data_IF_040901752974
#
_entry.id   IF_040901752974
#
_cell.length_a   1.000
_cell.length_b   1.000
_cell.length_c   1.000
_cell.angle_alpha   90.00
_cell.angle_beta   90.00
_cell.angle_gamma   90.00
#
_symmetry.space_group_name_H-M   'P 1'
#
loop_
_entity.id
_entity.type
_entity.pdbx_description
1 polymer ?
#
# COMPACT_ATOMS: atom_id res chain seq x y z
N UNK A 1 26.95 20.37 -1.62
CA UNK A 1 26.59 21.88 -0.71
C UNK A 1 26.21 22.90 -2.05
N UNK A 2 26.85 22.54 -3.39
CA UNK A 2 26.88 23.64 -4.37
C UNK A 2 25.35 24.44 -4.75
N UNK A 3 24.54 22.82 -4.39
CA UNK A 3 23.43 23.23 -5.03
C UNK A 3 22.28 23.86 -4.34
N UNK A 4 22.86 24.19 -3.43
CA UNK A 4 21.53 25.07 -2.34
C UNK A 4 22.10 26.42 -2.47
N UNK A 5 23.15 26.61 -2.88
CA UNK A 5 23.75 28.16 -2.91
C UNK A 5 22.89 28.74 -4.20
N UNK A 6 22.91 27.81 -5.36
CA UNK A 6 22.14 28.58 -6.48
C UNK A 6 20.49 28.69 -6.27
N UNK A 7 20.83 30.09 -7.10
CA UNK A 7 19.26 30.58 -6.56
C UNK A 7 18.39 31.37 -8.02
N UNK A 8 17.31 31.52 -8.25
CA UNK A 8 16.68 31.97 -9.42
C UNK A 8 16.00 33.11 -8.67
N UNK A 9 16.27 34.35 -9.64
CA UNK A 9 15.98 35.55 -9.49
C UNK A 9 14.21 35.67 -10.06
N UNK A 10 13.87 34.76 -10.79
CA UNK A 10 12.30 35.05 -11.43
C UNK A 10 10.80 35.12 -10.26
N UNK A 11 10.43 35.24 -10.49
CA UNK A 11 9.09 36.15 -10.16
C UNK A 11 8.04 35.07 -9.73
N UNK A 12 7.10 34.45 -8.91
CA UNK A 12 6.39 33.61 -9.08
C UNK A 12 5.39 33.24 -10.51
N UNK A 13 5.24 34.44 -11.18
CA UNK A 13 4.70 34.24 -12.45
C UNK A 13 5.94 32.99 -13.51
N UNK A 14 6.64 33.62 -13.36
CA UNK A 14 7.37 33.23 -14.35
C UNK A 14 7.70 31.90 -14.38
N UNK A 15 7.50 31.49 -12.81
CA UNK A 15 7.61 29.52 -12.67
C UNK A 15 6.85 29.17 -12.53
N UNK A 16 5.97 29.67 -11.43
CA UNK A 16 4.91 28.54 -10.78
C UNK A 16 3.79 28.88 -11.20
N UNK A 17 2.71 29.59 -11.65
CA UNK A 17 1.86 30.58 -11.79
C UNK A 17 1.33 30.88 -13.22
N UNK A 18 2.41 30.24 -14.54
CA UNK A 18 2.19 31.36 -15.52
C UNK A 18 1.08 31.40 -16.39
N UNK A 19 0.05 30.68 -15.85
CA UNK A 19 -1.01 31.16 -16.66
C UNK A 19 -2.15 32.52 -16.10
N UNK A 20 -1.94 33.23 -15.32
CA UNK A 20 -1.77 34.29 -14.50
C UNK A 20 -1.21 35.17 -13.57
N UNK A 21 -1.22 36.25 -13.73
CA UNK A 21 0.17 37.65 -13.10
C UNK A 21 -0.04 37.46 -11.32
N UNK A 22 -1.46 37.25 -11.28
CA UNK A 22 -2.11 37.74 -9.84
C UNK A 22 -1.67 36.16 -9.12
N UNK A 23 -0.91 36.48 -8.15
CA UNK A 23 -0.53 35.13 -6.94
C UNK A 23 -2.24 34.61 -6.60
N UNK A 24 -3.17 35.46 -5.93
CA UNK A 24 -4.17 35.63 -5.39
C UNK A 24 -4.94 35.11 -6.13
N UNK A 25 -5.26 35.36 -7.39
CA UNK A 25 -6.41 34.97 -8.79
C UNK A 25 -5.96 33.29 -9.16
N UNK A 26 -4.52 33.16 -9.10
CA UNK A 26 -3.80 31.92 -9.17
C UNK A 26 -3.88 30.49 -8.02
N UNK A 27 -4.19 31.40 -6.60
CA UNK A 27 -4.33 30.16 -5.48
C UNK A 27 -5.65 30.30 -5.62
N UNK A 28 -6.75 30.97 -5.68
CA UNK A 28 -8.12 31.13 -6.12
C UNK A 28 -8.61 29.81 -6.79
N UNK A 29 -8.21 30.00 -7.96
CA UNK A 29 -8.22 29.09 -8.93
C UNK A 29 -8.14 28.07 -8.75
N UNK A 30 -6.74 27.04 -8.09
CA UNK A 30 -6.47 25.93 -7.88
C UNK A 30 -7.14 25.28 -6.70
N UNK A 31 -7.62 26.27 -5.93
CA UNK A 31 -8.56 26.29 -4.51
C UNK A 31 -9.76 25.68 -5.33
N UNK A 32 -10.05 26.42 -6.09
CA UNK A 32 -11.41 25.98 -6.53
C UNK A 32 -11.58 24.71 -7.76
N UNK A 33 -10.44 24.89 -8.30
CA UNK A 33 -10.34 23.09 -9.01
C UNK A 33 -10.59 22.26 -8.38
N UNK A 34 -9.33 22.01 -6.74
CA UNK A 34 -9.34 21.05 -5.87
C UNK A 34 -10.46 20.60 -5.39
N UNK A 35 -11.55 21.96 -4.52
CA UNK A 35 -12.94 21.56 -4.51
C UNK A 35 -13.66 20.45 -4.85
N UNK A 36 -13.85 21.23 -6.47
CA UNK A 36 -14.71 20.30 -7.29
C UNK A 36 -13.82 18.86 -6.97
N UNK A 37 -12.83 18.65 -7.05
CA UNK A 37 -12.16 17.31 -7.44
C UNK A 37 -12.48 16.71 -6.11
N UNK A 38 -11.81 17.29 -5.44
CA UNK A 38 -12.29 16.50 -3.96
C UNK A 38 -13.58 16.03 -3.37
N UNK A 39 -14.82 16.79 -3.56
CA UNK A 39 -15.81 16.75 -3.80
C UNK A 39 -16.12 15.37 -4.49
N UNK A 40 -15.57 15.22 -5.83
CA UNK A 40 -15.91 13.86 -7.08
C UNK A 40 -15.03 12.51 -5.92
N UNK A 41 -14.13 12.82 -5.05
CA UNK A 41 -13.66 11.90 -4.96
C UNK A 41 -14.51 11.22 -3.48
N UNK A 42 -14.70 12.28 -2.24
CA UNK A 42 -15.12 12.14 -1.73
C UNK A 42 -16.25 11.24 -1.21
N UNK A 43 -17.51 12.51 -1.89
CA UNK A 43 -19.13 12.01 -1.82
C UNK A 43 -18.88 10.18 -2.15
N UNK A 44 -18.60 9.75 -3.50
CA UNK A 44 -19.04 8.34 -3.77
C UNK A 44 -18.00 7.59 -2.63
N UNK A 45 -17.15 8.10 -2.24
CA UNK A 45 -16.19 7.06 -1.41
C UNK A 45 -17.23 6.94 -0.37
N UNK A 46 -17.28 7.96 0.21
CA UNK A 46 -18.18 8.16 1.87
C UNK A 46 -19.50 7.39 1.76
N UNK A 47 -20.33 7.50 0.49
CA UNK A 47 -21.69 6.90 -0.03
C UNK A 47 -21.35 5.40 -0.05
N UNK A 48 -20.61 4.70 -0.63
CA UNK A 48 -19.98 3.52 -0.81
C UNK A 48 -19.89 2.96 0.67
N UNK A 49 -19.16 3.41 0.98
CA UNK A 49 -18.43 3.14 2.62
C UNK A 49 -20.21 3.13 3.69
N UNK A 50 -20.92 4.16 3.81
CA UNK A 50 -22.01 4.07 4.27
C UNK A 50 -22.66 3.10 4.23
N UNK A 51 -23.22 2.79 2.88
CA UNK A 51 -24.30 1.48 2.42
C UNK A 51 -23.20 0.38 3.08
N UNK A 52 -22.16 0.20 2.61
CA UNK A 52 -21.44 -1.23 2.61
C UNK A 52 -21.59 -1.61 4.33
N UNK A 53 -21.01 -0.75 5.00
CA UNK A 53 -21.65 -0.36 7.21
C UNK A 53 -23.07 -0.71 7.15
N UNK A 54 -23.83 -0.50 6.57
CA UNK A 54 -25.76 -0.59 6.43
C UNK A 54 -26.00 0.70 7.65
N UNK A 55 -25.59 1.65 8.04
CA UNK A 55 -25.48 3.05 8.67
C UNK A 55 -27.08 3.12 8.64
N UNK A 56 -27.70 3.75 9.65
CA UNK A 56 -28.57 4.33 9.85
C UNK A 56 -29.20 5.38 9.22
N UNK A 57 -30.19 5.55 8.75
CA UNK A 57 -31.16 6.91 8.46
C UNK A 57 -30.60 8.09 8.56
N UNK A 58 -30.00 8.22 10.17
CA UNK A 58 -29.56 9.28 11.12
C UNK A 58 -28.06 9.82 10.68
N UNK A 59 -27.38 8.43 10.47
CA UNK A 59 -26.25 8.77 9.71
C UNK A 59 -25.64 9.80 8.37
N UNK A 60 -26.31 9.43 7.92
CA UNK A 60 -26.83 9.90 6.00
C UNK A 60 -27.13 11.13 6.74
N UNK A 61 -28.21 11.94 7.30
CA UNK A 61 -28.60 13.22 7.52
C UNK A 61 -27.54 13.83 8.29
N UNK A 62 -26.91 13.68 9.32
CA UNK A 62 -26.36 14.27 10.45
C UNK A 62 -25.03 13.99 10.78
N UNK A 63 -24.22 12.65 10.19
CA UNK A 63 -22.57 12.69 9.55
C UNK A 63 -21.89 12.89 8.71
N UNK A 64 -22.87 12.06 7.62
CA UNK A 64 -22.31 12.09 5.65
C UNK A 64 -22.12 13.13 5.61
N UNK A 65 -22.19 14.13 5.36
CA UNK A 65 -21.94 15.52 5.03
C UNK A 65 -20.91 16.40 5.07
N UNK A 66 -21.62 16.55 6.68
CA UNK A 66 -19.92 16.88 7.49
C UNK A 66 -18.75 16.50 7.37
N UNK A 67 -18.81 15.09 6.97
CA UNK A 67 -17.86 14.01 7.12
C UNK A 67 -17.69 14.16 5.71
N UNK A 68 -17.91 14.48 4.52
CA UNK A 68 -16.80 14.79 3.13
C UNK A 68 -16.98 16.03 3.36
N UNK A 69 -17.52 16.78 3.69
CA UNK A 69 -16.79 18.36 3.75
C UNK A 69 -15.77 18.58 4.10
N UNK A 70 -15.38 18.10 5.41
CA UNK A 70 -13.99 17.87 6.07
C UNK A 70 -12.81 17.36 5.52
N UNK A 71 -13.49 16.45 4.71
CA UNK A 71 -12.22 15.69 4.10
C UNK A 71 -12.00 16.08 2.30
N UNK A 72 -12.90 17.45 2.23
CA UNK A 72 -12.89 17.72 0.60
C UNK A 72 -12.08 19.22 1.54
N UNK A 73 -12.56 19.84 2.67
CA UNK A 73 -11.69 21.02 2.97
C UNK A 73 -10.37 20.47 3.29
N UNK A 74 -10.11 19.85 3.43
CA UNK A 74 -8.54 18.96 3.79
C UNK A 74 -7.82 19.14 2.81
N UNK A 75 -8.33 18.31 1.53
CA UNK A 75 -7.61 18.22 0.38
C UNK A 75 -7.74 19.49 -0.36
N UNK A 76 -8.81 20.03 -0.20
CA UNK A 76 -8.82 21.55 -0.75
C UNK A 76 -7.80 22.68 0.01
N UNK A 77 -7.51 22.40 0.94
CA UNK A 77 -7.02 23.18 2.00
C UNK A 77 -5.32 22.63 1.65
N UNK A 78 -4.63 22.19 1.19
CA UNK A 78 -3.80 21.06 0.74
C UNK A 78 -2.97 22.19 -0.56
N UNK A 79 -4.37 21.78 -1.69
CA UNK A 79 -3.95 22.45 -2.83
C UNK A 79 -3.44 23.91 -3.19
N UNK A 80 -4.72 24.33 -2.29
CA UNK A 80 -4.93 26.12 -2.03
C UNK A 80 -3.63 26.32 -1.08
N UNK A 81 -3.46 26.12 -0.11
CA UNK A 81 -2.14 26.67 0.71
C UNK A 81 -0.70 26.60 0.02
N UNK A 82 -0.32 25.64 -0.57
CA UNK A 82 0.47 24.80 -1.14
C UNK A 82 0.90 26.18 -2.50
N UNK A 83 0.50 26.66 -3.44
CA UNK A 83 -0.01 27.51 -3.87
C UNK A 83 0.43 29.36 -3.04
N UNK A 84 -0.31 29.03 -2.69
CA UNK A 84 -0.48 30.40 -1.38
C UNK A 84 1.15 30.63 -0.39
N UNK A 85 1.72 29.68 -0.22
CA UNK A 85 3.04 29.14 0.31
C UNK A 85 4.18 29.69 -0.65
N UNK A 86 3.85 28.54 -1.71
CA UNK A 86 4.94 29.14 -3.08
C UNK A 86 5.12 30.65 -2.72
N UNK A 87 4.17 31.24 -3.39
CA UNK A 87 4.44 33.03 -3.96
C UNK A 87 4.74 33.42 -2.39
N UNK A 88 4.43 33.29 -1.03
CA UNK A 88 4.75 33.29 0.62
C UNK A 88 5.97 33.39 0.42
N UNK A 89 6.93 32.60 -0.09
CA UNK A 89 8.13 31.86 0.55
C UNK A 89 9.13 32.63 -0.22
N UNK A 90 8.34 32.81 -2.07
CA UNK A 90 9.26 33.60 -2.71
C UNK A 90 9.32 34.90 -2.54
N UNK A 91 8.41 36.01 -1.85
CA UNK A 91 8.07 37.47 -1.21
C UNK A 91 9.15 37.34 -0.28
N UNK A 92 9.41 36.34 0.95
CA UNK A 92 9.63 36.36 1.65
C UNK A 92 11.46 36.02 1.56
N UNK A 93 11.86 35.21 0.54
CA UNK A 93 13.50 35.02 0.53
C UNK A 93 13.83 36.41 -0.87
N UNK A 94 13.01 36.35 -1.44
CA UNK A 94 13.43 37.34 -2.54
C UNK A 94 13.67 36.30 -3.91
N UNK A 95 14.36 35.56 -4.07
CA UNK A 95 14.53 34.39 -5.08
C UNK A 95 13.68 32.95 -4.84
N UNK A 96 14.13 32.01 -5.80
CA UNK A 96 13.72 30.52 -5.42
C UNK A 96 14.90 29.79 -5.53
N UNK A 97 15.13 28.97 -4.46
CA UNK A 97 15.97 28.27 -4.05
C UNK A 97 15.46 26.39 -4.10
N UNK A 98 16.11 25.87 -4.48
CA UNK A 98 16.04 24.55 -5.21
C UNK A 98 15.37 23.56 -4.47
N UNK A 99 15.12 23.42 -2.66
CA UNK A 99 14.09 23.48 -1.95
C UNK A 99 12.66 24.15 -1.82
N UNK A 100 12.84 25.37 -2.01
CA UNK A 100 11.54 26.34 -1.76
C UNK A 100 10.46 26.43 -2.81
N UNK A 101 10.60 26.17 -3.87
CA UNK A 101 9.63 25.83 -5.13
C UNK A 101 8.95 25.06 -4.62
N UNK A 102 9.40 23.48 -3.90
CA UNK A 102 8.55 22.47 -4.07
C UNK A 102 8.23 22.09 -2.22
N UNK A 103 9.84 21.27 -1.64
CA UNK A 103 9.27 21.51 -0.18
C UNK A 103 8.83 22.37 0.96
N UNK A 104 9.52 23.60 0.91
CA UNK A 104 9.47 24.65 1.56
C UNK A 104 7.84 25.02 0.91
N UNK A 105 7.26 25.20 0.51
CA UNK A 105 5.98 25.57 0.39
C UNK A 105 4.74 24.74 0.57
N UNK A 106 4.87 23.53 0.18
CA UNK A 106 4.16 22.09 0.68
C UNK A 106 3.95 21.78 2.02
N UNK A 107 5.91 21.82 3.03
CA UNK A 107 5.40 21.96 4.25
C UNK A 107 4.57 22.52 5.19
N UNK A 108 4.27 23.83 5.27
CA UNK A 108 3.65 24.32 5.77
C UNK A 108 2.18 23.85 4.96
N UNK A 109 2.26 24.09 4.05
CA UNK A 109 0.74 24.15 3.44
C UNK A 109 -0.02 22.69 3.79
N UNK A 110 0.35 21.35 3.95
CA UNK A 110 0.52 19.92 4.17
C UNK A 110 -0.21 19.82 5.84
N UNK A 111 1.18 20.73 6.47
CA UNK A 111 0.76 20.67 7.86
C UNK A 111 -0.58 21.03 8.62
N UNK A 112 -0.89 22.46 8.11
CA UNK A 112 -2.11 23.09 8.58
C UNK A 112 -2.98 22.09 7.66
N UNK A 113 -2.99 22.02 6.47
CA UNK A 113 -4.04 20.96 5.58
C UNK A 113 -4.54 19.27 7.10
N UNK A 114 -3.55 18.80 6.87
CA UNK A 114 -3.93 17.60 8.06
C UNK A 114 -4.37 17.66 9.01
N UNK A 115 -4.01 18.42 9.76
CA UNK A 115 -5.20 19.04 11.23
C UNK A 115 -6.44 19.54 11.16
N UNK A 116 -6.86 19.77 9.70
CA UNK A 116 -8.56 19.81 9.37
C UNK A 116 -8.79 18.24 9.17
N UNK A 117 -7.79 17.22 8.69
CA UNK A 117 -8.59 15.79 8.60
C UNK A 117 -8.66 14.97 9.70
N UNK A 118 -9.77 14.47 9.75
CA UNK A 118 -10.21 13.79 11.12
C UNK A 118 -9.56 12.81 11.43
N UNK A 119 -8.42 12.74 13.54
CA UNK A 119 -7.72 11.96 13.74
C UNK A 119 -7.90 10.45 13.38
N UNK A 120 -8.87 10.34 13.47
CA UNK A 120 -9.17 8.63 12.67
C UNK A 120 -8.32 8.04 11.48
N UNK A 121 -8.40 9.47 10.40
CA UNK A 121 -7.96 9.10 8.78
C UNK A 121 -6.37 9.19 9.13
N UNK A 122 -6.18 10.31 9.76
CA UNK A 122 -4.39 10.67 9.66
C UNK A 122 -3.57 9.33 9.70
N UNK A 123 -3.31 8.54 10.45
CA UNK A 123 -2.72 7.72 10.21
C UNK A 123 -2.44 7.03 9.03
N UNK A 124 -3.70 6.40 8.74
CA UNK A 124 -3.61 5.93 7.05
C UNK A 124 -3.34 6.73 5.91
N UNK A 125 -3.47 8.20 6.16
CA UNK A 125 -3.48 9.09 5.15
C UNK A 125 -1.40 9.00 5.61
N UNK A 126 -0.97 9.23 6.45
CA UNK A 126 0.47 9.53 6.92
C UNK A 126 1.50 8.20 6.18
N UNK A 127 0.79 6.78 6.53
CA UNK A 127 1.51 5.61 5.90
C UNK A 127 1.33 5.97 4.77
N UNK A 128 0.03 6.24 3.62
CA UNK A 128 0.05 5.99 2.48
C UNK A 128 1.18 7.35 1.70
N UNK A 129 1.27 8.12 2.67
CA UNK A 129 2.10 9.18 1.81
C UNK A 129 3.75 9.33 2.09
N UNK A 130 4.10 8.55 3.60
CA UNK A 130 5.51 8.02 4.02
C UNK A 130 5.77 6.89 3.00
N UNK A 131 4.98 5.90 2.42
CA UNK A 131 5.48 5.33 1.53
C UNK A 131 5.51 5.89 0.16
N UNK A 132 4.46 6.36 -0.40
CA UNK A 132 4.70 7.34 -1.90
C UNK A 132 6.38 7.94 -1.42
N UNK A 133 6.57 8.45 -0.38
CA UNK A 133 7.81 9.68 -0.24
C UNK A 133 9.10 9.09 0.14
N UNK A 134 8.85 7.61 0.35
CA UNK A 134 9.84 6.49 0.58
C UNK A 134 10.32 6.17 -0.84
N UNK A 135 9.18 5.65 -1.34
CA UNK A 135 9.25 5.15 -3.14
C UNK A 135 9.83 6.04 -4.27
N UNK A 136 9.57 7.49 -4.01
CA UNK A 136 10.35 8.84 -4.77
C UNK A 136 11.64 8.67 -4.00
N UNK A 137 12.10 8.93 -2.36
CA UNK A 137 13.49 9.25 -2.64
C UNK A 137 14.28 8.04 -2.92
N UNK A 138 13.76 6.66 -2.96
CA UNK A 138 14.65 5.39 -3.65
C UNK A 138 14.57 5.64 -5.07
N UNK A 139 13.25 5.66 -5.57
CA UNK A 139 13.54 6.17 -7.38
C UNK A 139 14.97 7.38 -7.79
N UNK A 140 14.91 8.38 -6.51
CA UNK A 140 15.76 9.31 -6.98
C UNK A 140 17.15 9.18 -7.10
N UNK A 141 17.13 8.17 -5.81
CA UNK A 141 18.54 7.64 -5.62
C UNK A 141 19.28 6.76 -6.37
N UNK A 142 18.34 6.13 -6.72
CA UNK A 142 18.69 5.47 -8.05
C UNK A 142 19.18 6.34 -9.17
N UNK A 143 18.31 7.54 -10.23
CA UNK A 143 18.21 7.98 -10.64
C UNK A 143 19.80 8.90 -10.60
N UNK A 144 20.01 8.97 -9.86
CA UNK A 144 21.32 9.46 -8.98
C UNK A 144 22.69 8.89 -8.86
N UNK A 145 22.36 7.47 -9.20
CA UNK A 145 23.51 6.30 -9.00
C UNK A 145 23.86 5.97 -7.61
N UNK A 146 22.82 6.08 -6.89
CA UNK A 146 23.42 6.31 -5.60
C UNK A 146 23.15 4.85 -4.97
N UNK A 147 22.30 4.57 -5.93
CA UNK A 147 21.77 2.77 -5.23
C UNK A 147 21.49 2.48 -6.51
N UNK A 148 21.98 1.16 -6.16
CA UNK A 148 21.65 0.10 -7.49
C UNK A 148 20.49 -1.16 -7.34
N UNK A 149 19.40 -0.98 -8.02
CA UNK A 149 18.27 -1.16 -7.66
C UNK A 149 18.74 -2.85 -7.95
N UNK A 150 18.30 -3.45 -7.12
CA UNK A 150 18.16 -5.11 -6.73
C UNK A 150 16.68 -5.83 -7.28
N UNK A 151 17.25 -7.00 -8.06
CA UNK A 151 16.49 -7.25 -9.12
C UNK A 151 15.51 -8.00 -7.81
N UNK A 152 14.42 -7.95 -8.06
CA UNK A 152 13.28 -8.77 -7.02
C UNK A 152 13.26 -8.16 -5.68
N UNK A 153 13.63 -7.02 -5.65
CA UNK A 153 14.07 -6.42 -4.00
C UNK A 153 12.48 -6.45 -3.53
N UNK A 154 11.66 -5.94 -4.13
CA UNK A 154 10.21 -6.31 -3.70
C UNK A 154 9.68 -7.68 -2.73
N UNK A 155 10.08 -8.45 -3.40
CA UNK A 155 9.92 -9.81 -2.88
C UNK A 155 10.97 -10.13 -1.95
N UNK A 156 12.09 -9.62 -2.01
CA UNK A 156 13.49 -9.75 -0.35
C UNK A 156 12.17 -9.03 0.89
N UNK A 157 12.05 -7.50 0.32
CA UNK A 157 11.71 -6.76 1.22
C UNK A 157 10.09 -7.63 2.39
N UNK A 158 9.58 -8.26 1.26
CA UNK A 158 8.39 -8.95 1.66
C UNK A 158 9.03 -10.30 2.42
N UNK A 159 10.05 -10.92 2.08
CA UNK A 159 10.38 -12.40 2.96
C UNK A 159 11.19 -11.48 4.37
N UNK A 160 11.47 -11.04 4.38
CA UNK A 160 11.72 -9.99 5.88
C UNK A 160 10.46 -9.74 6.74
N UNK A 161 9.86 -9.18 6.16
CA UNK A 161 8.38 -8.66 6.61
C UNK A 161 7.41 -9.47 7.00
N UNK A 162 7.52 -10.48 5.82
CA UNK A 162 6.77 -11.76 6.09
C UNK A 162 7.44 -12.72 7.40
N UNK A 163 8.48 -12.72 7.62
CA UNK A 163 9.82 -13.60 8.20
C UNK A 163 8.88 -13.06 9.85
N UNK A 164 9.11 -11.55 10.09
CA UNK A 164 9.07 -10.81 11.08
C UNK A 164 7.38 -11.03 11.68
N UNK A 165 6.74 -10.55 10.74
CA UNK A 165 5.01 -10.30 11.27
C UNK A 165 5.04 -12.19 11.49
N UNK A 166 5.34 -13.27 11.56
CA UNK A 166 5.53 -14.44 10.92
C UNK A 166 5.97 -14.49 12.87
N UNK A 167 7.40 -14.08 13.04
CA UNK A 167 7.50 -14.28 14.60
C UNK A 167 7.05 -13.88 15.45
N UNK A 168 6.35 -12.20 15.27
CA UNK A 168 5.26 -11.52 16.60
C UNK A 168 4.26 -12.26 16.21
N UNK A 169 3.74 -12.87 15.58
CA UNK A 169 2.13 -13.81 15.47
C UNK A 169 2.21 -14.90 16.38
N UNK A 170 3.61 -15.58 16.45
CA UNK A 170 3.74 -17.31 17.35
C UNK A 170 4.17 -16.11 18.84
N UNK A 171 4.83 -14.85 18.45
CA UNK A 171 5.73 -13.88 20.31
C UNK A 171 3.86 -14.08 21.23
N UNK A 172 4.24 -14.10 22.25
CA UNK A 172 3.19 -13.87 23.21
C UNK A 172 3.07 -11.88 23.36
N UNK A 173 1.43 -12.03 23.12
CA UNK A 173 1.13 -10.48 22.86
C UNK A 173 1.88 -9.67 21.31
N UNK A 174 3.05 -10.54 20.76
CA UNK A 174 3.59 -10.27 19.70
C UNK A 174 2.65 -9.20 18.65
N UNK A 175 1.35 -9.65 18.09
CA UNK A 175 0.12 -9.10 17.31
C UNK A 175 -0.99 -8.74 18.10
N UNK A 176 -1.43 -7.43 17.53
CA UNK A 176 -2.60 -7.05 18.26
C UNK A 176 -3.54 -7.04 16.91
N UNK A 177 -4.97 -6.41 17.40
CA UNK A 177 -6.17 -6.13 16.70
C UNK A 177 -6.00 -6.87 14.96
N UNK A 178 -5.97 -6.26 13.81
CA UNK A 178 -6.52 -6.49 12.82
C UNK A 178 -4.95 -7.59 12.01
N UNK A 179 -4.19 -7.26 12.32
CA UNK A 179 -2.73 -8.11 11.86
C UNK A 179 -2.78 -9.29 12.24
N UNK A 180 -3.57 -9.69 13.55
CA UNK A 180 -3.06 -11.20 14.05
C UNK A 180 -4.38 -11.26 13.72
N UNK A 181 -5.62 -10.68 13.79
CA UNK A 181 -6.80 -11.72 12.91
C UNK A 181 -6.67 -12.18 11.90
N UNK A 182 -6.18 -11.07 11.05
CA UNK A 182 -5.89 -11.47 9.19
C UNK A 182 -4.74 -12.65 9.35
N UNK A 183 -3.70 -12.57 9.95
CA UNK A 183 -2.74 -13.78 10.01
C UNK A 183 -3.64 -15.28 10.85
N UNK A 184 -4.05 -15.07 12.02
CA UNK A 184 -5.13 -16.03 12.09
C UNK A 184 -5.91 -16.94 11.33
N UNK A 185 -6.71 -15.54 10.49
CA UNK A 185 -7.29 -16.16 9.45
C UNK A 185 -6.78 -16.85 7.96
N UNK A 186 -5.39 -16.04 7.92
CA UNK A 186 -4.39 -16.86 7.27
C UNK A 186 -3.83 -18.44 7.18
N UNK A 187 -3.08 -18.26 8.14
CA UNK A 187 -2.11 -19.45 8.60
C UNK A 187 -3.50 -20.41 9.64
N UNK A 188 -3.78 -19.82 10.24
CA UNK A 188 -4.62 -20.94 11.58
C UNK A 188 -4.55 -20.80 12.49
N UNK A 189 -5.08 -21.41 13.38
CA UNK A 189 -5.54 -21.29 14.80
C UNK A 189 -4.50 -21.79 15.85
N UNK A 190 -3.80 -23.10 14.95
CA UNK A 190 -3.03 -24.18 15.09
C UNK A 190 -1.30 -23.91 15.18
N UNK A 191 -1.28 -22.64 14.64
CA UNK A 191 0.57 -22.06 14.75
C UNK A 191 0.62 -21.29 16.05
N UNK A 192 -0.71 -20.73 17.21
CA UNK A 192 -0.45 -19.80 18.16
C UNK A 192 -0.06 -20.61 18.88
N UNK A 193 0.99 -20.50 19.81
CA UNK A 193 1.28 -20.81 21.21
C UNK A 193 0.15 -20.94 22.23
N UNK A 194 0.60 -22.65 23.25
CA UNK A 194 -0.34 -22.90 24.05
C UNK A 194 -0.95 -22.11 24.99
N UNK A 195 -0.36 -21.13 25.49
CA UNK A 195 -0.41 -20.46 26.51
C UNK A 195 -1.59 -19.33 26.34
N UNK A 196 -1.95 -19.00 25.63
CA UNK A 196 -3.31 -18.10 24.98
C UNK A 196 -4.78 -18.69 24.93
N UNK A 197 -4.62 -20.15 25.70
CA UNK A 197 -6.14 -20.80 25.36
C UNK A 197 -6.66 -21.63 26.49
N UNK A 198 -5.74 -20.78 27.99
CA UNK A 198 -6.35 -20.63 29.47
C UNK A 198 -7.83 -19.52 29.67
N UNK A 199 -8.40 -18.89 28.74
CA UNK A 199 -9.57 -17.97 29.38
C UNK A 199 -10.39 -18.54 28.53
N UNK A 200 -10.88 -19.74 27.64
CA UNK A 200 -12.49 -20.33 27.47
C UNK A 200 -12.47 -21.65 27.44
N UNK A 201 -12.56 -21.79 28.82
CA UNK A 201 -13.53 -23.43 29.07
C UNK A 201 -15.00 -23.51 29.11
N UNK A 202 -15.83 -23.39 28.66
CA UNK A 202 -16.89 -24.66 28.73
C UNK A 202 -16.53 -26.05 28.53
N UNK A 203 -16.96 -26.81 29.56
CA UNK A 203 -16.99 -28.31 29.81
C UNK A 203 -18.19 -28.39 29.27
N UNK A 204 -18.05 -29.82 28.66
CA UNK A 204 -19.01 -30.60 28.23
C UNK A 204 -18.71 -32.21 27.58
N UNK A 205 -18.87 -33.08 28.47
CA UNK A 205 -19.40 -34.48 28.18
C UNK A 205 -18.28 -35.48 26.92
N UNK A 206 -17.61 -36.07 27.10
CA UNK A 206 -17.90 -37.67 26.58
C UNK A 206 -19.57 -37.74 25.65
N UNK A 207 -19.38 -38.83 24.68
CA UNK A 207 -19.90 -39.81 24.15
C UNK A 207 -19.04 -40.62 23.24
N UNK A 208 -18.64 -41.58 23.64
CA UNK A 208 -18.20 -42.77 22.90
C UNK A 208 -19.65 -43.64 22.17
N UNK A 209 -19.69 -43.65 20.95
CA UNK A 209 -20.66 -45.07 20.16
C UNK A 209 -19.00 -45.34 19.41
N UNK A 210 -19.55 -46.80 19.44
CA UNK A 210 -18.81 -47.98 18.13
C UNK A 210 -19.29 -47.82 16.78
N UNK A 211 -18.81 -47.05 15.95
CA UNK A 211 -19.79 -47.48 14.25
C UNK A 211 -18.98 -48.88 13.45
N UNK A 212 -20.12 -49.81 13.71
CA UNK A 212 -19.76 -50.81 12.77
C UNK A 212 -19.21 -50.66 11.30
N UNK A 213 -18.44 -51.72 10.51
CA UNK A 213 -18.00 -51.22 9.19
C UNK A 213 -19.14 -52.01 8.37
N UNK A 214 -19.34 -50.35 7.34
CA UNK A 214 -19.85 -50.89 6.04
C UNK A 214 -19.58 -52.08 5.41
N UNK A 215 -20.06 -52.75 5.00
CA UNK A 215 -19.97 -54.03 3.48
C UNK A 215 -19.45 -53.49 2.16
N UNK A 216 -18.61 -54.66 2.07
CA UNK A 216 -18.08 -54.61 0.50
C UNK A 216 -18.77 -54.75 -0.54
N UNK A 217 -19.32 -53.72 -1.31
CA UNK A 217 -19.70 -54.15 -2.77
C UNK A 217 -18.90 -53.96 -3.93
N UNK A 218 -18.15 -54.62 -4.56
CA UNK A 218 -17.43 -54.75 -5.80
C UNK A 218 -18.01 -53.76 -6.44
N UNK A 219 -17.41 -52.73 -7.71
CA UNK A 219 -17.16 -52.40 -8.81
C UNK A 219 -16.39 -52.51 -9.33
N UNK A 220 -15.81 -53.51 -10.56
CA UNK A 220 -15.22 -53.44 -11.41
C UNK A 220 -15.20 -52.04 -12.37
N UNK A 221 -14.11 -51.64 -12.81
CA UNK A 221 -14.38 -50.45 -13.61
C UNK A 221 -12.54 -50.93 -14.05
N UNK A 222 -12.92 -50.46 -15.41
CA UNK A 222 -11.99 -50.77 -16.70
C UNK A 222 -10.54 -50.08 -16.46
N UNK A 223 -9.57 -50.32 -16.99
CA UNK A 223 -7.88 -49.66 -17.00
C UNK A 223 -8.08 -48.37 -18.13
N UNK A 224 -7.69 -47.22 -17.69
CA UNK A 224 -7.59 -46.45 -18.46
C UNK A 224 -6.83 -45.59 -17.79
N UNK A 225 -5.09 -45.80 -17.52
CA UNK A 225 -3.81 -45.34 -16.89
C UNK A 225 -3.49 -43.59 -17.36
N UNK A 226 -4.58 -42.94 -16.89
CA UNK A 226 -3.78 -41.66 -17.12
C UNK A 226 -3.48 -40.98 -15.78
N UNK A 227 -2.09 -40.28 -15.96
CA UNK A 227 -1.39 -39.58 -14.89
C UNK A 227 -2.31 -38.90 -13.69
N UNK A 228 -2.97 -38.52 -14.45
CA UNK A 228 -3.95 -37.85 -13.53
C UNK A 228 -4.91 -38.86 -12.46
N UNK A 229 -5.02 -40.03 -12.66
CA UNK A 229 -5.67 -40.79 -11.81
C UNK A 229 -4.53 -41.37 -10.73
N UNK A 230 -3.66 -41.56 -11.54
CA UNK A 230 -2.46 -41.82 -10.19
C UNK A 230 -2.24 -40.90 -9.32
N UNK A 231 -1.54 -39.65 -9.70
CA UNK A 231 -1.58 -38.50 -8.49
C UNK A 231 -2.85 -38.39 -8.24
N UNK A 232 -4.20 -38.21 -8.29
CA UNK A 232 -5.06 -38.34 -7.11
C UNK A 232 -4.46 -39.48 -6.38
N UNK A 233 -4.25 -41.09 -7.02
CA UNK A 233 -4.44 -42.01 -5.72
C UNK A 233 -3.04 -41.57 -4.98
N UNK A 234 -2.26 -40.85 -5.36
CA UNK A 234 -1.05 -40.86 -4.73
C UNK A 234 -1.26 -39.70 -3.38
N UNK A 235 -2.18 -38.75 -4.06
CA UNK A 235 -2.39 -37.55 -3.06
C UNK A 235 -3.74 -38.06 -1.95
N UNK A 236 -4.55 -38.81 -2.34
CA UNK A 236 -5.30 -39.61 -1.06
C UNK A 236 -4.68 -40.45 -0.28
N UNK A 237 -3.49 -40.79 -0.34
CA UNK A 237 -2.82 -41.96 0.27
C UNK A 237 -2.26 -41.14 0.96
N UNK A 238 -1.09 -40.26 0.68
CA UNK A 238 -0.56 -39.34 1.22
C UNK A 238 -1.37 -38.57 2.23
N UNK A 239 -2.53 -38.13 1.93
CA UNK A 239 -3.51 -36.98 2.46
C UNK A 239 -4.11 -38.25 4.04
N UNK A 240 -3.89 -39.26 3.46
CA UNK A 240 -4.66 -40.32 4.51
C UNK A 240 -3.41 -41.05 5.69
N UNK A 241 -1.98 -41.37 5.06
CA UNK A 241 -1.64 -42.20 5.84
C UNK A 241 -0.30 -41.18 5.80
N UNK A 242 -0.51 -40.04 6.10
CA UNK A 242 0.84 -39.41 6.30
C UNK A 242 1.69 -38.82 7.33
N UNK A 243 2.62 -38.74 8.29
CA UNK A 243 2.88 -38.75 9.22
C UNK A 243 2.32 -37.53 10.09
N UNK A 244 2.53 -37.90 11.34
CA UNK A 244 2.56 -36.30 12.25
C UNK A 244 3.95 -36.83 12.93
N UNK A 245 4.22 -35.42 13.04
CA UNK A 245 5.00 -35.31 14.67
C UNK A 245 4.23 -34.84 16.01
N UNK A 246 5.00 -35.85 17.02
CA UNK A 246 4.49 -35.16 18.51
C UNK A 246 4.59 -33.84 18.74
N UNK A 247 5.39 -32.93 17.92
CA UNK A 247 5.06 -31.42 18.06
C UNK A 247 4.21 -30.47 17.54
N UNK A 248 3.86 -31.29 16.79
CA UNK A 248 2.72 -30.74 15.49
C UNK A 248 1.45 -30.75 16.41
N UNK A 249 0.55 -29.29 16.14
CA UNK A 249 -0.29 -29.04 17.30
C UNK A 249 -1.78 -29.51 16.42
N UNK A 250 -1.56 -29.72 15.07
CA UNK A 250 -2.49 -30.14 14.11
C UNK A 250 -3.69 -31.41 14.38
N UNK A 251 -3.81 -32.05 15.48
CA UNK A 251 -3.83 -33.65 16.00
C UNK A 251 -5.44 -34.37 14.83
N UNK A 252 -6.05 -33.24 14.02
CA UNK A 252 -6.64 -34.24 12.87
C UNK A 252 -6.43 -34.32 12.17
N UNK A 253 -5.25 -34.11 11.76
CA UNK A 253 -4.15 -33.52 10.48
C UNK A 253 -2.86 -34.41 10.42
N UNK A 254 -2.20 -35.10 9.27
CA UNK A 254 -1.03 -35.72 9.30
C UNK A 254 -0.41 -34.09 8.78
N UNK A 255 0.63 -33.87 8.89
CA UNK A 255 1.69 -32.74 8.37
C UNK A 255 0.96 -32.15 6.91
N UNK A 256 1.04 -33.47 6.04
CA UNK A 256 0.54 -33.49 4.36
C UNK A 256 -0.31 -32.81 4.11
N UNK A 257 -1.62 -33.51 4.27
CA UNK A 257 -2.79 -32.98 4.74
C UNK A 257 -2.49 -31.92 5.11
N UNK A 258 -2.13 -30.93 6.72
CA UNK A 258 -2.27 -29.65 6.88
C UNK A 258 -2.02 -28.76 5.87
N UNK A 259 -0.64 -28.90 4.84
CA UNK A 259 -0.65 -27.85 4.45
C UNK A 259 -1.36 -27.74 3.36
N UNK A 260 -1.56 -28.97 2.42
CA UNK A 260 -2.16 -29.21 1.07
C UNK A 260 -4.18 -28.72 1.60
N UNK A 261 -4.56 -28.91 2.49
CA UNK A 261 -6.07 -28.15 3.22
C UNK A 261 -5.43 -26.57 3.55
N UNK A 262 -4.53 -26.12 3.76
CA UNK A 262 -4.60 -24.63 3.85
C UNK A 262 -3.64 -23.73 2.47
N UNK A 263 -2.89 -24.76 1.83
CA UNK A 263 -3.32 -24.47 0.47
C UNK A 263 -4.36 -23.57 -0.41
N UNK A 264 -5.21 -25.19 -0.52
CA UNK A 264 -6.60 -25.11 -1.04
C UNK A 264 -7.38 -24.25 -0.79
N UNK A 265 -7.91 -23.85 0.66
CA UNK A 265 -8.70 -22.66 1.28
C UNK A 265 -7.83 -21.47 0.86
N UNK A 266 -6.79 -21.19 0.65
CA UNK A 266 -6.36 -19.80 1.03
C UNK A 266 -6.50 -19.55 -0.84
N UNK A 267 -5.98 -20.62 -1.37
CA UNK A 267 -5.73 -20.33 -2.49
C UNK A 267 -7.14 -19.93 -3.09
N UNK A 268 -7.97 -20.61 -3.35
CA UNK A 268 -9.69 -20.19 -3.49
C UNK A 268 -10.31 -19.02 -2.22
N UNK A 269 -9.95 -18.53 -1.46
CA UNK A 269 -10.16 -16.95 -1.36
C UNK A 269 -9.38 -16.02 -1.65
N UNK A 270 -8.20 -16.45 -2.35
CA UNK A 270 -7.46 -15.50 -3.15
C UNK A 270 -7.82 -15.29 -4.57
N UNK A 271 -8.41 -16.21 -4.81
CA UNK A 271 -8.99 -16.37 -6.54
C UNK A 271 -10.05 -15.51 -6.35
N UNK A 272 -10.98 -15.92 -5.20
CA UNK A 272 -12.36 -15.04 -5.34
C UNK A 272 -11.94 -13.49 -4.80
N UNK A 273 -11.27 -13.20 -4.16
CA UNK A 273 -11.17 -11.88 -4.08
C UNK A 273 -10.65 -11.24 -5.71
N UNK A 274 -9.55 -11.61 -6.05
CA UNK A 274 -9.30 -11.36 -7.77
C UNK A 274 -10.81 -11.17 -8.53
N UNK A 275 -11.25 -12.16 -8.49
CA UNK A 275 -12.84 -12.17 -8.91
C UNK A 275 -13.74 -10.94 -8.58
N UNK A 276 -14.12 -11.00 -7.68
CA UNK A 276 -14.93 -9.68 -7.19
C UNK A 276 -13.94 -8.39 -7.35
N UNK A 277 -12.39 -8.09 -6.99
CA UNK A 277 -12.52 -6.89 -8.05
C UNK A 277 -12.52 -6.48 -9.06
N UNK A 278 -12.56 -7.11 -10.36
CA UNK A 278 -12.85 -7.21 -11.24
C UNK A 278 -14.02 -7.21 -12.05
N UNK A 279 -15.14 -7.63 -11.33
CA UNK A 279 -16.66 -7.53 -11.55
C UNK A 279 -17.04 -6.06 -11.97
N UNK A 280 -16.57 -5.10 -11.02
CA UNK A 280 -17.47 -3.99 -10.89
C UNK A 280 -16.65 -3.01 -12.16
N UNK A 281 -15.80 -3.10 -12.21
CA UNK A 281 -15.06 -2.95 -13.78
C UNK A 281 -15.81 -2.72 -15.34
N UNK A 282 -16.32 -3.91 -14.79
CA UNK A 282 -17.17 -4.52 -16.65
C UNK A 282 -18.17 -4.63 -16.11
N UNK A 283 -18.75 -4.46 -15.15
CA UNK A 283 -20.20 -4.69 -14.59
C UNK A 283 -21.35 -3.92 -16.10
N UNK A 284 -21.03 -2.81 -16.56
CA UNK A 284 -21.63 -2.63 -17.61
C UNK A 284 -21.72 -3.41 -19.00
N UNK A 285 -21.16 -4.13 -18.83
CA UNK A 285 -20.94 -5.31 -20.17
C UNK A 285 -21.30 -6.65 -20.07
N UNK A 286 -21.57 -6.70 -18.74
CA UNK A 286 -21.87 -8.33 -18.12
C UNK A 286 -23.34 -8.43 -18.58
N UNK A 287 -23.95 -7.47 -18.30
CA UNK A 287 -24.75 -7.26 -18.89
C UNK A 287 -25.43 -7.66 -20.21
N UNK A 288 -24.64 -6.85 -21.54
CA UNK A 288 -24.36 -6.78 -22.88
C UNK A 288 -23.73 -8.21 -23.79
N UNK A 289 -22.69 -8.95 -22.48
CA UNK A 289 -22.41 -10.32 -23.11
C UNK A 289 -21.64 -11.24 -22.35
N UNK A 290 -22.38 -11.96 -21.63
CA UNK A 290 -22.56 -12.87 -20.31
C UNK A 290 -21.21 -14.06 -20.75
N UNK A 291 -20.67 -14.26 -22.04
CA UNK A 291 -20.16 -15.14 -22.95
C UNK A 291 -18.62 -14.83 -22.39
N UNK A 292 -18.35 -13.33 -22.11
CA UNK A 292 -17.20 -13.02 -21.75
C UNK A 292 -16.55 -13.49 -20.39
N UNK A 293 -17.91 -12.93 -19.54
CA UNK A 293 -17.73 -13.32 -18.09
C UNK A 293 -16.96 -15.20 -17.67
N UNK A 294 -17.10 -15.68 -18.50
CA UNK A 294 -16.51 -16.92 -17.82
C UNK A 294 -15.01 -16.97 -18.39
N UNK A 295 -14.48 -16.59 -19.81
CA UNK A 295 -13.14 -16.12 -19.98
C UNK A 295 -12.62 -14.94 -19.18
N UNK A 296 -13.65 -14.06 -18.11
CA UNK A 296 -12.86 -13.08 -17.40
C UNK A 296 -12.86 -13.42 -15.88
N UNK A 297 -13.17 -15.00 -15.40
CA UNK A 297 -12.81 -15.70 -14.36
C UNK A 297 -11.87 -16.17 -14.65
N UNK A 298 -12.07 -17.03 -15.88
CA UNK A 298 -10.59 -17.89 -15.96
C UNK A 298 -9.34 -16.96 -16.81
N UNK A 299 -9.24 -15.95 -16.03
CA UNK A 299 -8.07 -15.22 -16.56
C UNK A 299 -7.04 -15.40 -15.67
N UNK A 300 -5.47 -15.33 -15.88
CA UNK A 300 -4.44 -16.05 -15.29
C UNK A 300 -4.05 -15.03 -14.54
N UNK A 301 -4.69 -13.47 -14.45
CA UNK A 301 -4.27 -12.79 -13.09
C UNK A 301 -4.83 -12.93 -12.17
N UNK A 302 -6.18 -14.07 -12.42
CA UNK A 302 -7.09 -14.64 -10.88
C UNK A 302 -6.09 -15.17 -9.94
N UNK A 303 -5.84 -15.84 -10.94
CA UNK A 303 -4.58 -17.13 -10.25
C UNK A 303 -3.59 -16.80 -9.22
N UNK A 304 -2.88 -15.79 -9.85
CA UNK A 304 -1.83 -14.85 -9.51
C UNK A 304 -1.74 -14.67 -7.96
N UNK A 305 -2.85 -13.80 -7.50
CA UNK A 305 -3.33 -13.87 -6.11
C UNK A 305 -3.34 -15.16 -4.94
N UNK A 306 -4.12 -16.33 -5.60
CA UNK A 306 -4.59 -17.54 -5.18
C UNK A 306 -3.01 -18.23 -4.91
N UNK A 307 -2.77 -18.27 -6.16
CA UNK A 307 -1.16 -18.95 -6.20
C UNK A 307 -0.48 -18.26 -5.24
N UNK A 308 -0.52 -17.05 -4.77
CA UNK A 308 0.18 -16.06 -3.66
C UNK A 308 0.15 -16.94 -2.36
N UNK A 309 -1.30 -16.48 -2.03
CA UNK A 309 -1.66 -17.07 -0.72
C UNK A 309 -1.69 -18.44 -0.34
N UNK A 310 -2.04 -19.31 -1.70
CA UNK A 310 -2.16 -20.46 -1.00
C UNK A 310 -0.14 -20.99 -0.66
N UNK A 311 0.26 -20.74 -1.62
CA UNK A 311 1.79 -21.44 -1.29
C UNK A 311 2.16 -20.40 -0.16
N UNK A 312 2.01 -19.38 0.05
CA UNK A 312 2.39 -18.75 1.54
C UNK A 312 2.23 -19.32 2.60
N UNK A 313 0.87 -19.97 2.65
CA UNK A 313 0.43 -20.74 3.61
C UNK A 313 0.96 -22.28 4.07
N UNK A 314 1.08 -22.85 2.55
CA UNK A 314 1.57 -24.04 2.62
C UNK A 314 3.17 -23.89 2.54
N UNK A 315 4.07 -23.49 2.32
CA UNK A 315 5.33 -22.91 2.64
C UNK A 315 5.47 -22.89 3.72
N UNK A 316 4.74 -21.96 4.63
CA UNK A 316 4.91 -21.74 6.10
C UNK A 316 4.77 -23.15 6.80
N UNK A 317 3.40 -23.62 6.72
CA UNK A 317 2.90 -25.05 7.63
C UNK A 317 4.21 -26.02 6.98
N UNK A 318 4.56 -26.28 6.06
CA UNK A 318 5.28 -27.04 5.60
C UNK A 318 6.97 -26.99 6.22
N UNK A 319 7.23 -25.76 6.17
CA UNK A 319 8.26 -25.48 7.23
C UNK A 319 8.64 -25.67 8.28
N UNK A 320 7.46 -24.71 8.61
CA UNK A 320 7.35 -25.33 10.46
C UNK A 320 7.06 -26.48 10.80
N UNK A 321 6.16 -27.18 10.17
CA UNK A 321 6.40 -28.60 10.36
C UNK A 321 7.57 -28.97 10.35
N UNK A 322 7.87 -29.14 8.98
CA UNK A 322 9.85 -29.75 9.08
C UNK A 322 10.78 -29.33 9.97
N UNK A 323 10.93 -27.74 10.51
CA UNK A 323 11.55 -27.69 11.85
C UNK A 323 10.81 -28.12 12.80
N UNK A 324 10.02 -28.48 13.39
CA UNK A 324 9.34 -29.35 14.48
C UNK A 324 10.12 -30.85 14.48
N UNK A 325 9.91 -31.31 13.28
CA UNK A 325 10.55 -32.85 12.95
C UNK A 325 12.24 -32.87 13.48
N UNK A 326 12.57 -31.58 12.75
CA UNK A 326 14.32 -31.62 13.03
C UNK A 326 14.59 -31.07 14.36
N UNK A 327 13.96 -30.28 14.91
CA UNK A 327 14.54 -29.62 16.39
C UNK A 327 13.71 -30.39 17.47
N UNK A 328 12.83 -31.18 17.39
CA UNK A 328 11.59 -31.97 18.52
C UNK A 328 11.38 -30.61 19.52
N UNK A 329 10.95 -29.49 19.17
CA UNK A 329 10.72 -28.77 19.75
C UNK A 329 9.74 -28.03 19.21
N UNK A 330 8.63 -26.84 19.67
CA UNK A 330 7.92 -25.80 19.24
C UNK A 330 8.32 -24.70 19.28
N UNK A 331 8.94 -23.83 18.64
CA UNK A 331 10.04 -22.77 19.22
C UNK A 331 9.18 -21.40 18.13
N UNK A 332 9.20 -20.13 18.53
CA UNK A 332 8.70 -19.20 18.20
C UNK A 332 9.39 -18.94 17.20
N UNK A 333 11.04 -19.29 17.21
CA UNK A 333 12.17 -18.90 15.92
C UNK A 333 11.78 -19.83 14.36
N UNK A 334 11.32 -20.67 14.74
CA UNK A 334 10.38 -21.69 13.55
C UNK A 334 10.09 -20.22 12.68
N UNK A 335 9.04 -20.00 13.27
CA UNK A 335 8.51 -18.78 12.67
C UNK A 335 9.31 -17.83 11.80
N UNK A 336 10.15 -17.23 11.91
CA UNK A 336 11.19 -16.82 11.09
C UNK A 336 11.94 -17.17 10.24
N UNK A 337 12.44 -18.08 10.01
CA UNK A 337 12.98 -19.40 8.79
C UNK A 337 11.63 -19.54 8.09
N UNK A 338 10.34 -19.70 8.71
CA UNK A 338 9.32 -20.28 7.42
C UNK A 338 8.38 -19.17 7.11
N UNK A 339 8.97 -17.84 7.79
CA UNK A 339 8.00 -16.64 7.28
C UNK A 339 8.72 -15.70 5.95
N UNK A 340 10.36 -16.17 6.27
CA UNK A 340 10.78 -15.72 5.20
C UNK A 340 10.87 -17.10 3.79
N UNK A 341 10.86 -18.07 4.31
CA UNK A 341 10.36 -18.94 2.96
C UNK A 341 9.20 -18.93 2.38
N UNK A 342 8.38 -18.63 2.93
CA UNK A 342 6.82 -18.17 2.75
C UNK A 342 6.92 -17.04 2.32
N UNK A 343 7.81 -15.83 2.13
CA UNK A 343 7.82 -14.70 1.79
C UNK A 343 8.10 -15.19 0.01
N UNK A 344 8.71 -15.91 -0.54
CA UNK A 344 9.23 -16.14 -1.89
C UNK A 344 7.48 -16.60 -2.35
N UNK A 345 6.60 -16.84 -2.07
CA UNK A 345 5.48 -17.01 -2.54
C UNK A 345 5.21 -15.48 -3.65
N UNK A 346 5.70 -14.64 -2.82
CA UNK A 346 5.58 -13.51 -3.56
C UNK A 346 5.66 -12.91 -4.73
N UNK A 347 6.90 -14.01 -5.66
CA UNK A 347 7.00 -14.37 -7.28
C UNK A 347 5.79 -14.16 -7.69
N UNK A 348 4.89 -14.88 -7.19
CA UNK A 348 3.60 -15.14 -8.25
C UNK A 348 2.95 -14.13 -7.97
N UNK A 349 2.56 -12.77 -6.70
CA UNK A 349 1.94 -11.95 -7.49
C UNK A 349 2.98 -10.61 -6.77
N UNK A 350 3.81 -10.17 -7.72
CA UNK A 350 4.78 -9.31 -7.36
C UNK A 350 3.92 -8.19 -7.68
N UNK A 351 4.08 -7.27 -5.84
CA UNK A 351 3.68 -5.67 -5.68
C UNK A 351 4.47 -5.01 -4.78
N UNK A 352 5.32 -4.08 -5.41
CA UNK A 352 6.03 -3.41 -4.79
C UNK A 352 4.78 -2.63 -3.86
N UNK A 353 3.50 -2.01 -4.08
CA UNK A 353 2.84 -1.57 -2.93
C UNK A 353 2.50 -2.31 -1.83
N UNK A 354 2.10 -3.38 -2.04
CA UNK A 354 1.90 -4.33 -1.04
C UNK A 354 3.03 -4.78 0.16
N UNK A 355 4.07 -4.91 -0.34
CA UNK A 355 5.41 -5.46 0.04
C UNK A 355 5.75 -3.67 1.31
N UNK A 356 5.94 -2.90 0.35
CA UNK A 356 6.36 -1.74 1.36
C UNK A 356 5.06 -1.19 2.17
N UNK A 357 4.08 -1.77 2.32
CA UNK A 357 3.13 -1.25 2.55
C UNK A 357 3.00 -1.67 3.97
N UNK A 358 3.15 -3.42 3.99
CA UNK A 358 2.96 -4.37 5.02
C UNK A 358 4.71 -4.09 6.09
N UNK A 359 5.78 -3.48 5.26
CA UNK A 359 6.72 -3.66 5.77
C UNK A 359 6.86 -1.76 6.55
N UNK A 360 6.03 -1.04 6.16
CA UNK A 360 6.10 0.32 6.84
C UNK A 360 4.86 -0.02 7.84
N UNK A 361 3.95 -0.77 8.01
CA UNK A 361 3.06 -1.10 9.22
C UNK A 361 3.92 -2.02 9.92
N UNK A 362 4.77 -2.89 9.39
CA UNK A 362 5.75 -3.66 10.55
C UNK A 362 6.07 -2.71 11.51
N UNK A 363 6.95 -1.68 10.63
CA UNK A 363 8.12 -0.52 11.73
C UNK A 363 6.80 -0.03 12.53
N UNK A 364 5.63 0.24 12.24
CA UNK A 364 4.93 0.97 13.22
C UNK A 364 4.88 0.10 13.88
N UNK A 365 4.45 -1.31 13.65
CA UNK A 365 4.30 -2.21 14.96
C UNK A 365 5.57 -2.33 16.16
N UNK A 366 6.68 -2.31 15.46
CA UNK A 366 8.19 -2.78 16.35
C UNK A 366 8.33 -1.32 17.00
N UNK A 367 7.65 -0.08 16.45
CA UNK A 367 8.02 1.49 16.96
C UNK A 367 7.11 1.48 18.61
N UNK A 368 6.09 0.52 18.09
CA UNK A 368 5.20 0.39 19.46
C UNK A 368 5.47 0.22 20.36
N UNK A 369 5.64 -1.41 20.04
CA UNK A 369 6.54 -1.98 20.71
C UNK A 369 7.55 -2.10 21.48
N UNK A 370 8.85 -1.16 21.12
CA UNK A 370 9.87 -0.40 21.46
C UNK A 370 9.44 0.57 22.68
N UNK A 371 8.14 1.22 22.22
CA UNK A 371 7.66 2.48 22.82
C UNK A 371 7.56 1.15 24.82
N UNK A 372 6.40 0.52 23.99
CA UNK A 372 5.86 0.10 25.43
C UNK A 372 7.03 -0.79 26.24
N UNK A 373 8.37 -1.16 25.67
CA UNK A 373 9.43 -1.85 26.17
C UNK A 373 10.00 -0.90 26.63
N UNK A 374 10.25 0.83 27.00
CA UNK A 374 10.62 1.54 27.08
C UNK A 374 11.62 2.40 26.25
N UNK A 375 12.07 1.49 25.32
CA UNK A 375 13.52 1.84 24.75
C UNK A 375 13.09 3.48 23.78
N UNK A 376 12.18 3.46 23.35
CA UNK A 376 11.76 4.44 22.51
C UNK A 376 10.90 5.70 23.25
N UNK A 377 10.83 7.05 22.93
CA UNK A 377 9.80 8.32 23.16
C UNK A 377 8.82 7.93 22.59
N UNK A 378 7.38 8.48 22.96
CA UNK A 378 6.30 8.61 22.34
C UNK A 378 6.47 9.98 22.06
N UNK A 379 6.33 10.39 20.31
CA UNK A 379 6.25 11.33 20.05
C UNK A 379 4.39 12.02 19.17
N UNK A 380 4.09 13.26 20.45
CA UNK A 380 2.87 13.64 20.51
C UNK A 380 2.49 13.81 18.57
N UNK A 381 1.35 13.68 18.35
CA UNK A 381 1.27 14.21 16.83
C UNK A 381 1.84 13.92 15.71
N UNK A 382 2.87 12.80 15.55
CA UNK A 382 3.73 12.22 14.63
C UNK A 382 3.59 12.21 13.26
N UNK A 383 2.17 11.94 13.83
CA UNK A 383 1.23 11.87 12.11
C UNK A 383 1.09 12.62 11.42
N UNK A 384 1.19 14.00 11.84
CA UNK A 384 0.81 14.80 11.29
C UNK A 384 2.35 15.46 10.91
N UNK A 385 3.16 15.47 11.72
CA UNK A 385 4.79 16.02 11.16
C UNK A 385 5.01 14.89 10.16
N UNK A 386 5.31 13.64 9.91
CA UNK A 386 5.43 12.47 9.13
C UNK A 386 4.54 12.64 8.20
N UNK A 387 3.50 12.91 7.82
CA UNK A 387 2.36 13.53 6.66
C UNK A 387 2.89 14.95 5.95
N UNK A 388 2.91 15.69 6.76
CA UNK A 388 3.71 17.12 6.24
C UNK A 388 5.18 16.99 5.71
N UNK A 389 6.08 16.38 6.28
CA UNK A 389 7.38 15.46 5.44
C UNK A 389 7.78 14.90 4.55
N UNK A 390 6.75 14.43 4.23
CA UNK A 390 6.13 13.28 3.25
C UNK A 390 5.90 13.45 2.24
N UNK A 391 4.77 14.52 2.38
CA UNK A 391 3.93 15.66 1.33
C UNK A 391 5.02 16.69 0.88
N UNK A 392 5.54 17.15 1.89
CA UNK A 392 7.02 17.92 0.99
C UNK A 392 7.70 17.05 0.31
N UNK A 393 8.33 15.97 0.44
CA UNK A 393 8.90 15.42 -0.52
C UNK A 393 8.43 15.45 -1.51
N UNK A 394 7.24 14.38 -1.73
CA UNK A 394 6.59 14.32 -3.00
C UNK A 394 6.24 15.31 -3.57
N UNK A 395 6.13 16.45 -3.21
CA UNK A 395 5.91 18.26 -4.07
C UNK A 395 7.16 18.14 -4.39
N UNK A 396 8.69 18.30 -3.32
CA UNK A 396 9.61 18.79 -4.05
C UNK A 396 10.59 17.80 -5.49
N UNK A 397 9.77 16.46 -5.31
CA UNK A 397 10.08 15.53 -6.32
C UNK A 397 8.88 15.81 -7.63
N UNK A 398 7.64 16.58 -7.54
CA UNK A 398 6.53 16.68 -8.60
C UNK A 398 7.50 18.47 -9.01
N UNK A 399 7.73 19.25 -8.52
CA UNK A 399 8.80 20.60 -9.07
C UNK A 399 9.95 20.23 -9.79
N UNK A 400 11.01 19.42 -9.38
CA UNK A 400 12.21 19.11 -9.73
C UNK A 400 12.05 17.89 -10.33
N UNK A 401 11.53 16.63 -10.21
CA UNK A 401 11.87 15.33 -10.70
C UNK A 401 10.79 14.45 -10.72
N UNK A 402 9.81 15.07 -11.90
CA UNK A 402 8.54 14.35 -12.04
C UNK A 402 8.94 12.71 -12.43
N UNK A 403 9.67 12.35 -13.09
CA UNK A 403 10.45 11.11 -13.64
C UNK A 403 10.40 10.29 -12.10
N UNK A 404 11.07 10.87 -11.44
CA UNK A 404 11.20 9.68 -9.85
C UNK A 404 9.69 9.79 -9.44
N UNK A 405 8.26 10.39 -9.43
CA UNK A 405 7.58 10.53 -8.92
C UNK A 405 6.19 9.21 -9.42
N UNK A 406 5.50 8.62 -8.66
CA UNK A 406 4.79 7.66 -8.86
C UNK A 406 3.89 8.02 -10.37
N UNK A 407 3.40 7.69 -11.25
CA UNK A 407 2.25 8.34 -12.44
C UNK A 407 1.28 7.98 -12.02
N UNK A 408 0.55 7.79 -10.80
CA UNK A 408 -0.65 7.74 -10.56
C UNK A 408 -0.79 8.58 -9.62
N UNK A 409 0.19 9.05 -8.81
CA UNK A 409 0.27 10.19 -7.80
C UNK A 409 0.69 11.98 -8.74
N UNK A 410 1.08 11.62 -9.85
CA UNK A 410 1.42 12.47 -10.66
C UNK A 410 -0.29 13.16 -10.75
N UNK A 411 -0.65 11.91 -12.12
CA UNK A 411 -2.12 12.30 -12.35
C UNK A 411 -3.31 13.07 -11.45
N UNK A 412 -3.24 12.44 -10.37
CA UNK A 412 -4.32 12.64 -9.35
C UNK A 412 -3.58 14.48 -8.63
N UNK A 413 -2.15 14.78 -8.73
CA UNK A 413 -2.01 16.08 -8.98
C UNK A 413 -2.44 17.02 -9.82
N UNK A 414 -1.88 16.49 -11.30
CA UNK A 414 -3.09 17.31 -12.15
C UNK A 414 -4.12 17.22 -12.39
N UNK A 415 -4.86 16.14 -11.97
CA UNK A 415 -6.47 16.30 -11.86
C UNK A 415 -6.70 17.51 -10.98
N UNK A 416 -6.22 17.72 -9.51
CA UNK A 416 -6.10 18.73 -8.75
C UNK A 416 -6.44 19.60 -9.03
N UNK A 417 -5.10 20.42 -10.18
CA UNK A 417 -5.08 21.55 -10.33
C UNK A 417 -5.66 21.74 -11.85
N UNK A 418 -6.11 21.03 -12.09
CA UNK A 418 -6.97 21.15 -13.18
C UNK A 418 -6.23 20.83 -14.25
N UNK A 419 -4.90 20.73 -14.65
CA UNK A 419 -3.23 20.63 -15.50
C UNK A 419 -2.64 21.40 -15.32
N UNK A 420 -3.00 22.72 -14.64
CA UNK A 420 -2.04 23.98 -14.18
C UNK A 420 -0.65 23.42 -14.01
N UNK A 421 -0.64 22.52 -12.81
CA UNK A 421 0.77 21.99 -12.63
C UNK A 421 1.73 21.82 -13.29
N UNK A 422 1.34 21.08 -14.90
CA UNK A 422 2.20 21.28 -15.90
C UNK A 422 2.50 22.22 -16.31
N UNK A 423 1.93 23.04 -16.24
CA UNK A 423 2.21 24.58 -16.75
C UNK A 423 3.17 25.68 -16.27
N UNK A 424 4.14 24.86 -15.18
CA UNK A 424 4.83 25.62 -14.71
C UNK A 424 6.20 25.65 -15.74
N UNK A 425 7.07 27.05 -15.49
CA UNK A 425 8.24 27.16 -16.23
C UNK A 425 9.28 26.02 -15.51
N UNK A 426 9.80 24.85 -15.97
CA UNK A 426 10.73 23.59 -15.62
C UNK A 426 11.97 23.87 -16.02
N UNK A 427 11.93 24.82 -17.34
CA UNK A 427 13.54 25.00 -18.07
C UNK A 427 13.97 26.07 -16.69
N UNK A 428 13.57 26.92 -16.39
CA UNK A 428 14.21 27.96 -15.64
C UNK A 428 14.80 26.85 -14.04
N UNK A 429 13.66 25.64 -14.16
CA UNK A 429 14.28 25.24 -12.70
C UNK A 429 15.54 23.86 -13.24
N UNK A 430 16.13 23.70 -14.00
CA UNK A 430 17.23 22.55 -14.81
C UNK A 430 18.57 23.41 -14.34
N UNK A 431 18.65 24.95 -14.31
CA UNK A 431 19.62 25.20 -13.30
C UNK A 431 20.22 24.61 -12.09
N UNK A 432 19.49 24.41 -11.32
CA UNK A 432 19.71 22.99 -10.39
C UNK A 432 20.46 21.98 -10.96
N UNK A 433 19.83 21.30 -11.10
CA UNK A 433 20.71 20.32 -12.07
C UNK A 433 20.07 19.33 -12.28
N UNK A 434 19.12 18.79 -11.78
CA UNK A 434 17.44 18.01 -11.48
C UNK A 434 17.15 17.53 -12.81
N UNK A 435 17.08 17.89 -14.21
CA UNK A 435 16.30 17.61 -15.18
C UNK A 435 14.79 17.51 -15.29
N UNK A 436 14.24 19.08 -14.36
CA UNK A 436 13.06 18.81 -14.36
C UNK A 436 12.25 18.93 -15.26
N UNK A 437 12.63 19.27 -17.01
CA UNK A 437 12.18 19.63 -18.21
C UNK A 437 11.72 18.70 -19.14
N UNK A 438 12.80 17.91 -18.32
CA UNK A 438 13.24 16.28 -19.27
C UNK A 438 11.51 15.66 -20.26
N UNK A 439 10.70 15.63 -19.09
CA UNK A 439 9.27 15.18 -19.70
C UNK A 439 7.68 16.13 -20.00
N UNK A 440 8.32 17.03 -20.23
CA UNK A 440 7.72 18.14 -20.52
C UNK A 440 7.90 18.52 -22.20
N UNK A 441 8.45 18.05 -23.11
CA UNK A 441 8.96 18.24 -25.04
C UNK A 441 8.90 19.88 -24.80
N UNK A 442 10.19 20.43 -23.85
CA UNK A 442 10.40 21.56 -23.99
C UNK A 442 9.57 23.19 -24.20
N UNK A 443 8.62 22.44 -23.47
CA UNK A 443 7.00 23.50 -22.47
C UNK A 443 7.67 24.66 -21.98
N UNK A 444 7.51 25.65 -23.09
CA UNK A 444 7.46 27.33 -22.53
C UNK A 444 6.54 28.02 -22.27
N UNK A 445 6.23 28.95 -20.98
CA UNK A 445 4.86 29.24 -21.25
C UNK A 445 5.19 30.84 -22.08
N UNK A 446 3.81 30.71 -22.22
CA UNK A 446 3.68 32.28 -22.84
C UNK A 446 3.44 33.48 -22.08
N UNK A 447 4.18 34.38 -21.61
CA UNK A 447 4.55 35.23 -20.32
C UNK A 447 3.98 36.81 -20.91
N UNK A 448 3.23 37.53 -20.05
CA UNK A 448 3.06 39.01 -20.39
C UNK A 448 4.38 39.83 -20.35
N UNK A 449 5.07 39.99 -21.16
CA UNK A 449 6.46 40.89 -20.97
C UNK A 449 6.15 42.32 -19.73
N UNK A 450 4.68 42.75 -19.35
CA UNK A 450 4.22 43.42 -18.57
C UNK A 450 4.77 43.01 -16.99
N UNK A 451 4.75 41.44 -17.07
CA UNK A 451 4.63 41.61 -15.71
C UNK A 451 6.04 40.51 -15.41
N UNK A 452 6.70 40.26 -16.13
CA UNK A 452 8.04 39.64 -16.25
C UNK A 452 9.16 40.54 -16.14
N UNK A 453 10.17 39.95 -15.17
CA UNK A 453 11.35 40.21 -14.49
C UNK A 453 12.23 40.09 -15.51
N UNK A 454 12.53 38.90 -16.58
CA UNK A 454 13.26 38.87 -17.29
C UNK A 454 12.50 38.39 -18.80
N UNK A 455 13.17 39.21 -20.01
CA UNK A 455 13.03 39.04 -21.27
C UNK A 455 13.40 37.72 -21.58
N UNK A 456 12.03 36.98 -22.62
CA UNK A 456 12.56 35.07 -22.33
C UNK A 456 13.74 34.63 -23.33
N UNK A 457 14.34 35.39 -23.80
CA UNK A 457 15.93 35.33 -24.92
C UNK A 457 16.97 35.10 -23.77
N UNK A 458 16.85 35.90 -22.71
CA UNK A 458 17.94 35.82 -21.65
C UNK A 458 18.01 34.32 -20.92
N UNK A 459 16.78 33.81 -20.83
CA UNK A 459 16.58 32.03 -20.23
C UNK A 459 17.91 31.61 -21.05
N UNK A 460 18.36 31.82 -22.14
CA UNK A 460 19.46 30.75 -22.45
C UNK A 460 20.99 31.07 -22.44
N UNK A 461 21.14 32.23 -21.97
CA UNK A 461 22.51 32.72 -21.60
C UNK A 461 23.06 32.33 -20.57
N UNK A 462 21.97 31.91 -19.14
CA UNK A 462 22.13 31.67 -17.99
C UNK A 462 22.05 30.03 -17.79
N UNK A 463 22.12 29.76 -18.79
CA UNK A 463 22.28 28.01 -18.54
C UNK A 463 23.71 27.60 -18.48
#
# INVERSE_FOLDING_TARGET
>A
MAALSKSIPHNCYEIGHTWSPSCTLSALQVTAGALEVSLKIYAPLYLIAAILRRRKKDYYKKRLIPEILQSASFLTTNGGLYIAFFCILRKLLGRFYSWSAGFGAALPASYIAILIERKSRRGLLTIYMANLATETIFRMAVTRGIINPLKHGEVLLFCITASLYMFFFRCKDGLNGFAFSALKFVVGKEEIPTHSSLSELPSASRSERPVLPPTDAEQHSTCGRSIAALTRRLLDFLCKHGPRHRCCKHYQDNCISYCIKGFIRMFSVGYLIQCCLKVPSTFRHVFTKPSRLLSLLYNKENFQLGAFLGSFVSIYKGTSCFLRWVRNLDDELHALIAGFLAGISMFFYKSTTISMYLFSKLVETMYFKGIEAGHFPYFPNSDTLIYAISTAICFQAAVMEVQNLRPSYWKFLLRLTKGRFALMNRKVLDLFGTEASRHFKGFTPKLDPRYTLFVQDEDMLLS
#
